data_IF_426582080891
#
_entry.id   IF_426582080891
#
_cell.length_a   1.000
_cell.length_b   1.000
_cell.length_c   1.000
_cell.angle_alpha   90.00
_cell.angle_beta   90.00
_cell.angle_gamma   90.00
#
_symmetry.space_group_name_H-M   'P 1'
#
loop_
_entity.id
_entity.type
_entity.pdbx_description
1 polymer ?
#
# COMPACT_ATOMS: atom_id res chain seq x y z
N UNK A 1 6.60 -12.26 15.46
CA UNK A 1 6.16 -12.30 15.01
C UNK A 1 5.48 -11.93 13.53
N UNK A 2 6.36 -11.84 12.53
CA UNK A 2 6.43 -10.91 11.61
C UNK A 2 4.86 -11.17 10.50
N UNK A 3 3.73 -11.09 10.55
CA UNK A 3 2.32 -10.69 10.21
C UNK A 3 2.47 -10.36 8.77
N UNK A 4 2.84 -10.99 7.45
CA UNK A 4 2.52 -10.49 5.94
C UNK A 4 1.27 -10.27 5.84
N UNK A 5 1.05 -8.96 5.05
CA UNK A 5 -0.24 -8.56 4.72
C UNK A 5 -0.06 -8.77 3.12
N UNK A 6 -1.22 -9.08 2.32
CA UNK A 6 -1.56 -8.79 1.29
C UNK A 6 -3.26 -8.23 0.94
N UNK A 7 -2.81 -7.35 -0.42
CA UNK A 7 -4.42 -6.11 -0.22
C UNK A 7 -4.68 -5.99 -1.64
N UNK A 8 -5.57 -6.38 -2.60
CA UNK A 8 -5.83 -6.61 -3.85
C UNK A 8 -7.17 -5.67 -3.94
N UNK A 9 -7.01 -4.74 -5.39
CA UNK A 9 -8.03 -3.99 -5.58
C UNK A 9 -8.75 -4.29 -6.95
N UNK A 10 -9.65 -4.03 -7.53
CA UNK A 10 -10.23 -4.48 -8.48
C UNK A 10 -10.93 -2.88 -9.32
N UNK A 11 -9.86 -2.82 -10.79
CA UNK A 11 -10.83 -1.81 -11.40
C UNK A 11 -11.48 -1.65 -12.57
N UNK A 12 -12.26 -1.06 -12.45
CA UNK A 12 -13.44 -1.36 -13.63
C UNK A 12 -13.37 0.48 -14.54
N UNK A 13 -12.49 -0.24 -15.74
CA UNK A 13 -11.81 0.71 -16.65
C UNK A 13 -12.58 2.20 -17.39
N UNK A 14 -12.56 3.34 -17.06
CA UNK A 14 -12.61 4.46 -17.65
C UNK A 14 -11.90 4.90 -18.73
N UNK A 15 -11.60 4.77 -19.84
CA UNK A 15 -10.44 5.90 -20.09
C UNK A 15 -9.33 6.67 -19.73
N UNK A 16 -8.19 6.30 -19.56
CA UNK A 16 -7.24 6.92 -19.06
C UNK A 16 -5.96 6.46 -18.03
N UNK A 17 -5.30 5.47 -19.38
CA UNK A 17 -4.45 3.95 -18.81
C UNK A 17 -3.55 4.33 -17.92
N UNK A 18 -2.73 5.63 -17.78
CA UNK A 18 -1.69 5.53 -17.06
C UNK A 18 -2.47 6.64 -15.81
N UNK A 19 -3.26 6.84 -15.41
CA UNK A 19 -3.75 7.82 -14.00
C UNK A 19 -4.74 6.43 -13.68
N UNK A 20 -5.26 5.96 -14.39
CA UNK A 20 -6.35 5.17 -13.53
C UNK A 20 -4.89 3.93 -12.52
N UNK A 21 -4.11 3.45 -13.11
CA UNK A 21 -3.01 2.57 -12.50
C UNK A 21 -2.82 3.37 -11.11
N UNK A 22 -1.90 4.56 -11.55
CA UNK A 22 -1.40 5.17 -10.43
C UNK A 22 -2.65 5.60 -9.01
N UNK A 23 -3.75 5.64 -9.04
CA UNK A 23 -5.14 6.14 -8.52
C UNK A 23 -5.16 4.45 -7.75
N UNK A 24 -5.39 3.37 -8.24
CA UNK A 24 -5.24 2.06 -8.13
C UNK A 24 -3.86 1.42 -7.03
N UNK A 25 -2.78 2.21 -7.25
CA UNK A 25 -1.80 1.79 -6.82
C UNK A 25 -2.24 2.60 -5.30
N UNK A 26 -2.68 4.15 -5.25
CA UNK A 26 -2.38 4.89 -4.03
C UNK A 26 -3.68 4.35 -3.37
N UNK A 27 -4.86 4.12 -3.85
CA UNK A 27 -5.90 3.20 -2.77
C UNK A 27 -5.82 2.01 -2.23
N UNK A 28 -4.91 1.07 -3.02
CA UNK A 28 -4.54 -0.04 -2.70
C UNK A 28 -3.28 0.38 -1.45
N UNK A 29 -2.66 1.21 -1.15
CA UNK A 29 -1.25 1.96 -0.51
C UNK A 29 -1.89 2.39 0.78
N UNK A 30 -3.04 2.81 0.43
CA UNK A 30 -3.85 3.66 1.67
C UNK A 30 -4.55 2.78 2.80
N UNK A 31 -5.14 1.02 2.14
CA UNK A 31 -5.56 0.41 2.54
C UNK A 31 -4.68 -0.46 3.08
N UNK A 32 -3.34 -0.42 2.64
CA UNK A 32 -2.97 -1.53 3.48
C UNK A 32 -1.94 -1.52 5.04
N UNK A 33 -1.95 0.76 4.31
CA UNK A 33 -1.54 1.32 5.84
C UNK A 33 -2.58 0.97 6.54
N UNK A 34 -3.91 1.20 6.30
CA UNK A 34 -4.77 1.31 7.44
C UNK A 34 -4.99 -0.07 8.24
N UNK A 35 -5.01 -1.49 7.35
CA UNK A 35 -5.20 -2.87 7.82
C UNK A 35 -3.61 -2.80 8.73
N UNK A 36 -2.44 -2.06 9.08
CA UNK A 36 -1.47 -2.04 9.62
C UNK A 36 -1.80 -1.36 10.82
N UNK A 37 -2.01 -0.39 10.52
CA UNK A 37 -2.64 0.75 12.10
C UNK A 37 -3.64 -0.18 12.47
N UNK A 38 -4.86 -0.88 12.05
CA UNK A 38 -5.89 -1.70 12.67
C UNK A 38 -5.51 -3.14 13.81
N UNK A 39 -4.82 -3.37 13.27
CA UNK A 39 -3.52 -3.87 13.86
C UNK A 39 -2.81 -3.87 14.83
N UNK A 40 -2.74 -2.63 15.45
CA UNK A 40 -1.70 -1.64 16.08
C UNK A 40 -1.46 -0.33 16.21
N UNK A 41 -1.71 0.50 16.85
CA UNK A 41 -1.42 1.76 16.98
C UNK A 41 -0.05 2.09 16.63
N UNK A 42 1.40 1.70 17.33
CA UNK A 42 2.41 1.77 17.38
C UNK A 42 2.61 1.29 16.17
N UNK A 43 1.86 0.47 15.06
CA UNK A 43 2.40 -1.04 14.13
C UNK A 43 3.71 0.20 13.22
N UNK A 44 4.62 0.11 12.14
CA UNK A 44 5.16 -0.01 11.66
C UNK A 44 4.79 -0.45 10.33
N UNK A 45 5.53 0.07 8.75
CA UNK A 45 5.22 -0.36 7.64
C UNK A 45 6.29 -0.77 6.88
N UNK A 46 6.90 -1.59 6.33
CA UNK A 46 7.64 -2.26 5.64
C UNK A 46 7.18 -2.53 4.44
N UNK A 47 6.94 -1.63 3.55
CA UNK A 47 6.15 -1.30 2.13
C UNK A 47 6.92 -2.39 1.11
N UNK A 48 6.44 -3.57 0.49
CA UNK A 48 6.77 -4.34 -0.46
C UNK A 48 6.04 -3.95 -2.14
N UNK A 49 6.50 -4.97 -3.08
CA UNK A 49 5.89 -4.26 -4.09
C UNK A 49 4.77 -4.28 -5.06
N UNK A 50 4.46 -3.65 -5.57
CA UNK A 50 2.74 -3.42 -6.21
C UNK A 50 2.68 -4.15 -7.17
N UNK A 51 2.29 -5.21 -7.60
CA UNK A 51 1.88 -6.00 -8.62
C UNK A 51 0.52 -5.59 -9.14
N UNK A 52 0.59 -5.31 -10.59
CA UNK A 52 -0.30 -5.21 -11.74
C UNK A 52 -0.66 -5.77 -12.56
N UNK A 53 -1.70 -6.61 -12.36
CA UNK A 53 -2.34 -7.64 -12.95
C UNK A 53 -3.74 -7.39 -14.18
N UNK A 54 -3.57 -7.78 -15.61
CA UNK A 54 -4.14 -7.57 -16.59
C UNK A 54 -4.36 -6.00 -17.32
N UNK A 55 -5.26 -6.60 -18.44
CA UNK A 55 -5.11 -4.92 -19.52
C UNK A 55 -6.31 -4.33 -18.74
N UNK A 56 -7.05 -4.38 -19.77
CA UNK A 56 -8.63 -2.94 -19.67
C UNK A 56 -9.47 -3.59 -18.45
N UNK A 57 -8.94 -4.82 -17.47
CA UNK A 57 -9.29 -4.31 -16.59
C UNK A 57 -8.80 -4.94 -15.16
N UNK A 58 -7.64 -4.52 -14.96
CA UNK A 58 -6.31 -4.96 -14.79
C UNK A 58 -6.68 -4.96 -12.53
N UNK A 59 -6.27 -5.71 -12.23
CA UNK A 59 -5.84 -5.49 -10.86
C UNK A 59 -4.79 -4.98 -10.20
N UNK A 60 -4.75 -4.07 -9.05
CA UNK A 60 -3.36 -3.68 -8.30
C UNK A 60 -3.72 -4.38 -7.03
N UNK A 61 -2.09 -4.97 -6.94
CA UNK A 61 -2.69 -5.51 -5.11
C UNK A 61 -0.48 -4.67 -5.06
N UNK A 62 -0.98 -5.03 -3.46
CA UNK A 62 0.42 -4.75 -2.71
C UNK A 62 0.90 -6.06 -2.37
N UNK A 63 2.43 -6.00 -1.35
CA UNK A 63 2.37 -6.69 -0.52
C UNK A 63 3.55 -5.96 0.31
N UNK A 64 3.57 -6.33 1.58
CA UNK A 64 4.29 -5.79 2.34
C UNK A 64 3.91 -6.27 4.10
N UNK A 65 5.17 -5.89 4.89
CA UNK A 65 4.92 -6.23 6.43
C UNK A 65 4.59 -5.16 7.46
N UNK A 66 3.60 -5.74 8.04
CA UNK A 66 2.98 -4.59 9.38
C UNK A 66 4.31 -5.28 10.88
N UNK A 67 5.16 -4.30 11.18
CA UNK A 67 5.57 -4.58 12.16
C UNK A 67 5.56 -4.39 13.32
N UNK A 68 5.64 -4.81 14.69
CA UNK A 68 4.61 -4.44 15.83
C UNK A 68 6.09 -4.05 16.53
N UNK A 69 5.92 -2.94 17.83
CA UNK A 69 7.20 -2.76 18.59
C UNK A 69 7.83 -4.08 19.19
N UNK A 70 9.42 -4.45 18.73
CA UNK A 70 9.76 -5.42 19.29
C UNK A 70 10.06 -6.69 18.11
N UNK A 71 9.24 -6.14 16.73
CA UNK A 71 10.09 -7.08 15.86
C UNK A 71 11.04 -6.91 15.54
N UNK A 72 11.93 -7.27 14.52
CA UNK A 72 13.50 -7.06 13.97
C UNK A 72 13.09 -6.12 12.66
N UNK A 73 13.72 -5.20 12.88
CA UNK A 73 13.43 -4.19 11.75
C UNK A 73 12.57 -3.41 11.62
N UNK A 74 11.42 -3.33 13.04
CA UNK A 74 10.90 -2.13 13.64
C UNK A 74 11.78 -0.82 13.19
N UNK A 75 12.79 -0.48 14.19
CA UNK A 75 13.24 0.61 14.11
C UNK A 75 13.45 1.25 12.39
N UNK A 76 13.68 0.56 11.71
CA UNK A 76 14.11 0.98 10.01
C UNK A 76 12.78 0.78 9.29
N UNK A 77 11.66 0.50 9.83
CA UNK A 77 9.94 0.07 8.91
C UNK A 77 10.14 1.99 9.17
N UNK A 78 8.57 2.44 8.38
CA UNK A 78 8.21 3.62 7.84
C UNK A 78 6.80 3.49 9.34
N UNK A 79 6.65 4.50 9.97
CA UNK A 79 5.67 5.06 10.91
C UNK A 79 4.22 4.50 9.67
N UNK A 80 2.86 4.30 9.75
CA UNK A 80 2.03 4.21 9.12
C UNK A 80 1.56 5.81 8.85
N UNK A 81 1.48 6.19 9.63
CA UNK A 81 1.14 8.03 9.11
C UNK A 81 2.11 8.69 8.15
N UNK A 82 3.09 8.45 8.48
CA UNK A 82 4.52 8.75 7.10
C UNK A 82 4.48 7.87 5.75
N UNK A 83 4.07 6.89 5.95
CA UNK A 83 3.58 6.19 4.74
C UNK A 83 2.74 6.56 3.95
N UNK A 84 1.28 6.85 4.76
CA UNK A 84 0.12 7.28 4.39
C UNK A 84 0.11 8.88 3.30
N UNK A 85 1.11 9.66 4.12
CA UNK A 85 1.77 10.93 3.31
C UNK A 85 2.25 10.68 2.05
N UNK A 86 3.44 9.76 2.06
CA UNK A 86 3.88 9.46 0.90
C UNK A 86 2.92 8.89 -0.55
N UNK A 87 2.56 7.62 0.29
CA UNK A 87 1.11 7.31 -0.83
C UNK A 87 -0.11 8.71 -1.49
N UNK A 88 -0.28 9.46 -0.53
CA UNK A 88 -0.80 10.60 -0.40
C UNK A 88 -0.29 11.47 -1.73
N UNK A 89 1.02 12.18 -1.60
CA UNK A 89 1.74 12.95 -2.23
C UNK A 89 2.20 12.68 -3.95
N UNK A 90 2.23 11.14 -3.92
CA UNK A 90 2.19 10.28 -5.47
C UNK A 90 1.50 10.89 -7.10
N UNK A 91 0.28 11.42 -6.44
CA UNK A 91 -0.88 11.73 -7.27
C UNK A 91 -0.95 13.25 -7.81
N UNK A 92 0.39 14.06 -7.24
CA UNK A 92 -0.08 15.16 -7.75
C UNK A 92 1.15 15.87 -8.96
N UNK A 93 2.08 14.46 -9.69
CA UNK A 93 3.04 14.88 -10.98
C UNK A 93 2.33 14.72 -11.80
N UNK A 94 1.98 15.14 -12.83
CA UNK A 94 1.28 15.35 -14.32
C UNK A 94 2.13 14.40 -15.53
#
# INVERSE_FOLDING_TARGET
MTKRAMVMVGLVAAAGLGGCVAVAKNEVGKEFARVCAEKGADNRVVPGEYVSRGGMFGTVSMTGDCLAPGDEGYEDAIPVEEYLESVGRRSTQP
#
